data_IF_721672034563
#
_entry.id   IF_721672034563
#
_cell.length_a   1.000
_cell.length_b   1.000
_cell.length_c   1.000
_cell.angle_alpha   90.00
_cell.angle_beta   90.00
_cell.angle_gamma   90.00
#
_symmetry.space_group_name_H-M   'P 1'
#
loop_
_entity.id
_entity.type
_entity.pdbx_description
1 polymer ?
#
# COMPACT_ATOMS: atom_id res chain seq x y z
N UNK A 1 16.79 12.64 8.23
CA UNK A 1 16.77 11.86 9.33
C UNK A 1 14.90 11.85 8.87
N UNK A 2 13.98 12.51 8.52
CA UNK A 2 12.70 12.08 8.51
C UNK A 2 12.13 11.63 7.20
N UNK A 3 13.22 11.95 5.99
CA UNK A 3 13.09 10.91 4.98
C UNK A 3 13.54 9.55 5.28
N UNK A 4 14.14 9.09 5.75
CA UNK A 4 14.57 8.12 5.83
C UNK A 4 13.64 7.03 6.77
N UNK A 5 12.81 7.69 8.08
CA UNK A 5 11.85 7.53 8.56
C UNK A 5 10.80 7.34 7.92
N UNK A 6 10.50 7.93 7.00
CA UNK A 6 8.96 8.14 6.37
C UNK A 6 9.51 6.95 5.15
N UNK A 7 10.24 6.97 4.65
CA UNK A 7 11.06 5.78 3.56
C UNK A 7 10.60 4.43 3.93
N UNK A 8 11.28 3.94 5.40
CA UNK A 8 11.09 3.26 6.08
C UNK A 8 9.67 2.52 6.53
N UNK A 9 9.03 3.97 6.70
CA UNK A 9 7.68 3.06 7.33
C UNK A 9 6.87 3.11 6.21
N UNK A 10 7.10 3.62 5.34
CA UNK A 10 5.74 3.11 4.14
C UNK A 10 5.94 1.71 3.76
N UNK A 11 6.62 0.60 3.83
CA UNK A 11 6.39 -0.29 3.82
C UNK A 11 5.44 -1.14 4.48
N UNK A 12 6.03 -0.59 5.96
CA UNK A 12 5.23 -1.34 6.80
C UNK A 12 4.22 -0.90 7.55
N UNK A 13 3.78 0.68 7.18
CA UNK A 13 2.71 1.09 7.31
C UNK A 13 1.42 0.35 5.49
N UNK A 14 1.91 0.44 4.84
CA UNK A 14 1.03 -0.20 3.85
C UNK A 14 0.80 -1.94 4.48
N UNK A 15 1.99 -2.69 5.01
CA UNK A 15 1.77 -3.81 5.02
C UNK A 15 0.64 -3.98 6.23
N UNK A 16 0.90 -2.99 7.28
CA UNK A 16 -0.57 -3.14 8.63
C UNK A 16 -2.02 -2.39 8.01
N UNK A 17 -1.96 -2.17 6.72
CA UNK A 17 -3.05 -1.59 6.57
C UNK A 17 -3.77 -2.81 5.81
N UNK A 18 -2.77 -3.35 4.51
CA UNK A 18 -3.20 -4.93 4.04
C UNK A 18 -3.47 -5.89 4.94
N UNK A 19 -2.86 -5.90 6.18
CA UNK A 19 -3.37 -7.21 6.85
C UNK A 19 -4.59 -7.04 7.54
N UNK A 20 -4.94 -4.79 8.36
CA UNK A 20 -6.11 -4.92 8.50
C UNK A 20 -7.18 -5.19 7.98
N UNK A 21 -6.90 -4.86 6.84
CA UNK A 21 -8.17 -5.20 5.89
C UNK A 21 -8.74 -6.82 5.75
N UNK A 22 -7.47 -7.19 5.39
CA UNK A 22 -7.67 -8.68 4.61
C UNK A 22 -7.89 -9.52 5.73
N UNK A 23 -7.46 -8.93 7.54
CA UNK A 23 -7.80 -9.29 8.87
C UNK A 23 -6.83 -10.84 9.08
N UNK A 24 -5.59 -10.41 8.51
CA UNK A 24 -4.76 -10.92 8.63
C UNK A 24 -3.30 -10.61 9.44
N UNK A 25 -2.81 -11.12 9.89
CA UNK A 25 -1.19 -10.67 10.60
C UNK A 25 0.00 -10.05 9.52
N UNK A 26 0.38 -8.49 9.75
CA UNK A 26 1.24 -8.14 8.74
C UNK A 26 2.60 -9.10 8.00
N UNK A 27 2.98 -10.15 9.52
CA UNK A 27 3.96 -11.19 8.73
C UNK A 27 3.48 -12.12 7.54
N UNK A 28 2.06 -11.86 7.57
CA UNK A 28 1.55 -13.00 6.73
C UNK A 28 1.86 -12.01 4.95
N UNK A 29 2.07 -10.93 4.89
CA UNK A 29 1.84 -10.26 4.07
C UNK A 29 3.23 -10.31 3.01
N UNK A 30 3.63 -11.52 2.31
CA UNK A 30 4.67 -11.10 1.55
C UNK A 30 5.17 -9.96 0.78
N UNK A 31 6.20 -9.63 0.57
CA UNK A 31 6.49 -8.16 -0.43
C UNK A 31 6.02 -8.60 -1.63
N UNK A 32 6.12 -9.95 -2.31
CA UNK A 32 5.94 -9.84 -3.41
C UNK A 32 4.87 -11.04 -3.49
N UNK A 33 3.65 -11.36 -2.80
CA UNK A 33 2.70 -11.98 -2.54
C UNK A 33 1.70 -11.21 -3.68
N UNK A 34 0.99 -12.07 -4.52
CA UNK A 34 0.01 -11.03 -5.66
C UNK A 34 -1.36 -11.07 -4.50
N UNK A 35 -2.19 -9.94 -4.26
CA UNK A 35 -2.92 -9.50 -3.50
C UNK A 35 -4.22 -10.62 -3.52
N UNK A 36 -4.42 -10.51 -5.17
CA UNK A 36 -5.69 -11.35 -5.57
C UNK A 36 -5.46 -12.95 -5.57
N UNK A 37 -4.55 -13.51 -6.35
CA UNK A 37 -3.94 -14.24 -6.21
C UNK A 37 -3.69 -15.52 -4.80
N UNK A 38 -2.98 -14.63 -3.94
CA UNK A 38 -2.19 -15.27 -3.02
C UNK A 38 -3.11 -14.44 -1.94
N UNK A 39 -3.53 -14.41 -1.75
CA UNK A 39 -4.03 -13.19 -0.47
C UNK A 39 -5.51 -12.81 0.08
N UNK A 40 -6.23 -13.35 -1.52
CA UNK A 40 -7.58 -13.09 -1.82
C UNK A 40 -8.35 -12.00 -1.77
N UNK A 41 -7.48 -10.84 -1.77
CA UNK A 41 -8.00 -9.53 -1.94
C UNK A 41 -8.80 -9.43 -3.16
N UNK A 42 -9.93 -8.35 -2.41
CA UNK A 42 -11.57 -8.54 -4.01
C UNK A 42 -10.81 -6.77 -4.28
N UNK A 43 -11.40 -6.12 -5.32
CA UNK A 43 -11.79 -4.72 -5.46
C UNK A 43 -12.09 -4.08 -4.44
N UNK A 44 -12.71 -3.97 -3.94
CA UNK A 44 -13.13 -3.57 -2.93
C UNK A 44 -12.53 -3.08 -1.25
N UNK A 45 -12.09 -4.39 -1.20
CA UNK A 45 -10.63 -4.35 -0.41
C UNK A 45 -10.07 -3.30 -1.07
N UNK A 46 -9.26 -3.61 -2.58
CA UNK A 46 -8.16 -2.83 -2.69
C UNK A 46 -8.36 -0.93 -2.54
N UNK A 47 -9.39 -0.54 -2.87
CA UNK A 47 -9.97 0.25 -2.78
C UNK A 47 -10.25 1.09 -1.20
N UNK A 48 -10.25 0.02 -0.70
CA UNK A 48 -10.20 0.64 0.90
C UNK A 48 -8.91 1.20 1.48
N UNK A 49 -7.84 -0.04 0.96
CA UNK A 49 -6.80 -0.04 0.93
C UNK A 49 -5.93 1.43 0.81
N UNK A 50 -6.66 1.73 -0.97
CA UNK A 50 -5.89 2.93 -1.70
C UNK A 50 -6.37 4.36 -0.87
N UNK A 51 -7.82 4.00 0.07
CA UNK A 51 -8.12 5.20 0.62
C UNK A 51 -7.70 5.71 1.96
N UNK A 52 -7.13 4.47 2.73
CA UNK A 52 -6.37 4.32 3.61
C UNK A 52 -4.99 5.41 3.61
N UNK A 53 -4.38 5.17 2.36
CA UNK A 53 -3.08 5.10 2.31
C UNK A 53 -3.55 7.04 2.13
N UNK A 54 -4.46 7.22 0.75
CA UNK A 54 -4.70 8.63 0.90
C UNK A 54 -4.78 9.95 2.26
N UNK A 55 -5.82 8.64 2.72
CA UNK A 55 -5.97 9.78 4.22
C UNK A 55 -4.73 9.84 5.00
N UNK A 56 -3.90 8.52 5.08
CA UNK A 56 -2.71 8.51 5.90
C UNK A 56 -1.67 9.56 5.52
N UNK A 57 -1.02 9.74 4.29
CA UNK A 57 -0.39 10.50 3.98
C UNK A 57 -0.80 11.61 3.35
N UNK A 58 -2.23 11.72 3.01
CA UNK A 58 -2.64 13.16 2.51
C UNK A 58 -2.39 13.62 0.87
N UNK A 59 -2.64 12.24 0.35
CA UNK A 59 -1.77 12.34 -0.56
C UNK A 59 -3.21 11.80 -2.05
N UNK A 60 -2.94 12.14 -3.49
CA UNK A 60 -3.91 11.35 -4.15
C UNK A 60 -3.62 10.57 -5.11
N UNK A 61 -4.20 9.66 -4.97
CA UNK A 61 -3.57 8.59 -5.99
C UNK A 61 -4.72 8.42 -7.02
N UNK A 62 -3.90 8.60 -8.29
CA UNK A 62 -4.78 8.32 -9.31
C UNK A 62 -5.88 7.16 -9.73
N UNK A 63 -6.91 6.88 -9.87
CA UNK A 63 -7.32 5.89 -10.39
C UNK A 63 -7.08 4.73 -10.89
N UNK A 64 -6.43 5.01 -11.99
CA UNK A 64 -5.82 4.15 -13.10
C UNK A 64 -4.44 3.85 -12.51
N UNK A 65 -4.14 4.07 -11.48
CA UNK A 65 -3.04 3.77 -10.92
C UNK A 65 -3.38 1.68 -9.90
N UNK A 66 -4.80 1.74 -9.70
CA UNK A 66 -5.18 0.92 -9.12
C UNK A 66 -4.73 -0.20 -10.03
N UNK A 67 -5.24 -0.60 -11.06
CA UNK A 67 -4.33 -2.10 -11.35
C UNK A 67 -3.22 -2.35 -10.80
N UNK A 68 -2.42 -1.37 -10.81
CA UNK A 68 -1.16 -1.92 -10.44
C UNK A 68 -0.67 -2.15 -8.99
N UNK A 69 -1.81 -2.06 -8.22
CA UNK A 69 -1.87 -2.36 -6.32
C UNK A 69 -1.90 -4.20 -6.64
N UNK A 70 -0.58 -4.44 -7.41
CA UNK A 70 -1.00 -6.35 -7.15
C UNK A 70 0.15 -6.85 -6.41
N UNK A 71 0.71 -5.94 -5.74
CA UNK A 71 1.30 -6.78 -4.71
C UNK A 71 2.18 -5.53 -3.39
N UNK A 72 2.55 -5.57 -2.46
CA UNK A 72 2.91 -4.98 -1.34
C UNK A 72 4.28 -3.81 -2.19
N UNK A 73 5.19 -4.43 -2.53
CA UNK A 73 5.96 -4.37 -3.67
C UNK A 73 5.37 -3.40 -4.56
N UNK A 74 5.04 -3.31 -5.27
CA UNK A 74 4.24 -2.77 -6.24
C UNK A 74 3.60 -1.20 -5.62
N UNK A 75 2.66 -1.67 -4.60
CA UNK A 75 1.80 -0.76 -3.71
C UNK A 75 3.12 0.42 -3.25
N UNK A 76 3.79 0.15 -2.21
CA UNK A 76 4.63 0.93 -1.94
C UNK A 76 5.33 1.81 -3.25
N UNK A 77 6.06 0.87 -4.14
CA UNK A 77 6.74 2.08 -5.23
C UNK A 77 5.99 2.95 -5.60
N UNK A 78 4.69 2.85 -5.88
CA UNK A 78 3.80 3.72 -6.58
C UNK A 78 3.60 5.07 -5.35
N UNK A 79 3.33 4.24 -3.59
CA UNK A 79 3.57 5.47 -2.60
C UNK A 79 4.65 6.31 -2.70
N UNK A 80 5.92 5.77 -2.79
CA UNK A 80 7.00 6.37 -2.45
C UNK A 80 7.05 7.15 -4.01
N UNK A 81 6.58 7.30 -5.06
CA UNK A 81 7.19 8.23 -6.09
C UNK A 81 6.12 9.18 -5.83
N UNK A 82 4.88 9.07 -5.19
CA UNK A 82 3.64 10.06 -5.45
C UNK A 82 4.69 10.94 -4.13
N UNK A 83 4.65 10.73 -2.75
CA UNK A 83 5.87 11.17 -2.20
C UNK A 83 6.66 12.31 -2.60
N UNK A 84 7.57 11.18 -3.51
CA UNK A 84 8.43 12.17 -3.68
C UNK A 84 8.18 13.53 -4.85
N UNK A 85 7.24 13.30 -5.56
CA UNK A 85 6.27 14.41 -6.20
C UNK A 85 5.75 15.05 -5.72
N UNK A 86 5.46 14.91 -4.28
CA UNK A 86 4.51 16.13 -3.62
C UNK A 86 5.32 17.13 -3.10
N UNK A 87 6.56 17.09 -2.93
CA UNK A 87 7.57 17.57 -2.15
C UNK A 87 7.70 19.05 -3.09
#
# INVERSE_FOLDING_TARGET
MADQIVKRNVEEDVRNLVAEILETEPKEILAEAHFVKDLGMDSMMALEILASIEKKYRIIIPEDALPKFTSLNKTVSIVKDILEKKK
#
